data_IF_060943112431
#
_entry.id   IF_060943112431
#
_cell.length_a   1.000
_cell.length_b   1.000
_cell.length_c   1.000
_cell.angle_alpha   90.00
_cell.angle_beta   90.00
_cell.angle_gamma   90.00
#
_symmetry.space_group_name_H-M   'P 1'
#
loop_
_entity.id
_entity.type
_entity.pdbx_description
1 polymer ?
#
# COMPACT_ATOMS: atom_id res chain seq x y z
N UNK A 1 -6.63 -3.07 19.59
CA UNK A 1 -7.30 -2.47 18.85
C UNK A 1 -8.30 -1.99 18.64
N UNK A 2 -8.30 -0.83 18.12
CA UNK A 2 -10.02 -0.28 17.92
C UNK A 2 -10.52 -0.74 16.68
N UNK A 3 -11.64 -0.94 16.31
CA UNK A 3 -12.20 -2.15 15.22
C UNK A 3 -12.15 -0.76 13.85
N UNK A 4 -11.85 0.12 14.05
CA UNK A 4 -12.28 1.09 12.81
C UNK A 4 -10.55 1.09 12.43
N UNK A 5 -9.52 1.20 13.59
CA UNK A 5 -8.15 0.95 12.25
C UNK A 5 -8.07 -0.22 11.41
N UNK A 6 -8.68 -1.60 12.12
CA UNK A 6 -8.61 -2.94 10.92
C UNK A 6 -9.24 -2.01 9.24
N UNK A 7 -10.01 -1.76 9.41
CA UNK A 7 -11.11 -1.26 8.06
C UNK A 7 -10.04 -0.35 7.43
N UNK A 8 -9.62 0.64 8.23
CA UNK A 8 -9.15 1.45 7.45
C UNK A 8 -7.62 1.31 7.02
N UNK A 9 -6.67 -0.04 7.20
CA UNK A 9 -5.79 -0.98 6.87
C UNK A 9 -6.23 -1.84 5.36
N UNK A 10 -7.55 -2.37 5.85
CA UNK A 10 -8.34 -3.37 4.64
C UNK A 10 -8.65 -2.16 3.46
N UNK A 11 -9.01 -0.96 3.65
CA UNK A 11 -9.02 -0.05 2.47
C UNK A 11 -7.95 0.86 1.88
N UNK A 12 -6.66 0.81 2.37
CA UNK A 12 -5.88 0.72 2.31
C UNK A 12 -4.97 -0.51 1.49
N UNK A 13 -5.55 -2.09 1.54
CA UNK A 13 -4.97 -3.03 0.87
C UNK A 13 -5.39 -2.98 -0.40
N UNK A 14 -6.78 -2.53 -0.52
CA UNK A 14 -7.99 -2.57 -1.68
C UNK A 14 -7.05 -1.89 -2.96
N UNK A 15 -6.80 -0.23 -1.82
CA UNK A 15 -6.38 0.87 -2.78
C UNK A 15 -4.98 0.11 -3.63
N UNK A 16 -4.01 -0.20 -3.02
CA UNK A 16 -3.03 -0.91 -3.39
C UNK A 16 -3.43 -2.07 -4.82
N UNK A 17 -4.03 -2.63 -4.14
CA UNK A 17 -4.68 -3.59 -5.75
C UNK A 17 -5.19 -2.91 -6.79
N UNK A 18 -6.46 -1.72 -6.48
CA UNK A 18 -7.12 -0.64 -7.36
C UNK A 18 -6.16 -0.45 -7.96
N UNK A 19 -4.43 0.29 -7.50
CA UNK A 19 -3.83 0.92 -7.84
C UNK A 19 -2.92 -0.50 -8.63
N UNK A 20 -2.66 -1.37 -8.79
CA UNK A 20 -1.67 -1.99 -9.27
C UNK A 20 -2.52 -2.81 -10.02
N UNK A 21 -3.97 -2.56 -10.56
CA UNK A 21 -4.37 -3.40 -12.09
C UNK A 21 -4.53 -1.97 -12.63
N UNK A 22 -4.83 -0.52 -12.18
CA UNK A 22 -4.14 0.30 -13.18
C UNK A 22 -2.83 1.02 -14.33
N UNK A 23 -2.15 0.55 -12.70
CA UNK A 23 -0.53 0.68 -13.36
C UNK A 23 -0.15 -0.76 -13.06
N UNK A 24 -0.19 -1.72 -14.56
CA UNK A 24 0.21 -2.85 -14.44
C UNK A 24 1.68 -3.48 -14.00
N UNK A 25 2.88 -2.32 -14.16
CA UNK A 25 4.21 -2.76 -14.07
C UNK A 25 4.36 -2.40 -12.30
N UNK A 26 5.12 -2.86 -11.98
CA UNK A 26 5.67 -2.43 -10.32
C UNK A 26 6.74 -1.53 -10.83
N UNK A 27 6.96 -0.61 -9.91
CA UNK A 27 7.92 0.50 -9.86
C UNK A 27 8.94 0.03 -8.61
N UNK A 28 9.84 0.45 -8.86
CA UNK A 28 11.16 -0.07 -7.14
C UNK A 28 12.44 1.37 -7.35
N UNK A 29 12.20 2.19 -5.97
CA UNK A 29 13.13 3.11 -5.67
C UNK A 29 11.86 4.17 -6.20
N UNK A 30 11.42 4.26 -6.92
CA UNK A 30 10.41 5.38 -7.41
C UNK A 30 8.75 5.16 -7.59
N UNK A 31 8.10 6.24 -7.06
CA UNK A 31 6.32 6.30 -6.48
C UNK A 31 5.91 5.81 -8.01
N UNK A 32 6.00 6.07 -9.14
CA UNK A 32 5.50 6.24 -10.06
C UNK A 32 6.62 6.45 -11.53
N UNK A 33 6.44 5.67 -12.38
CA UNK A 33 7.54 5.64 -13.41
C UNK A 33 6.52 5.49 -14.59
N UNK A 34 6.60 6.61 -15.53
CA UNK A 34 5.23 7.09 -16.54
C UNK A 34 3.88 6.70 -16.06
N UNK A 35 3.27 6.12 -17.41
CA UNK A 35 2.06 6.24 -17.04
C UNK A 35 1.24 4.83 -16.91
N UNK A 36 2.32 3.69 -16.76
CA UNK A 36 1.61 2.19 -16.31
C UNK A 36 2.51 1.53 -14.82
N UNK A 37 3.66 2.39 -14.27
CA UNK A 37 4.42 1.48 -13.15
C UNK A 37 4.22 2.57 -12.11
N UNK A 38 3.78 1.97 -11.30
CA UNK A 38 3.82 2.63 -9.52
C UNK A 38 4.34 1.33 -8.64
N UNK A 39 4.65 2.00 -7.43
CA UNK A 39 5.63 1.00 -6.55
C UNK A 39 3.86 0.70 -6.05
N UNK A 40 4.38 0.00 -4.75
CA UNK A 40 2.64 -0.56 -3.65
C UNK A 40 2.33 0.68 -3.28
N UNK A 41 3.29 1.78 -2.83
CA UNK A 41 2.02 3.15 -1.84
C UNK A 41 2.13 3.91 -3.45
N UNK A 42 2.53 3.73 -4.26
CA UNK A 42 2.22 5.01 -5.27
C UNK A 42 1.05 4.42 -5.76
N UNK A 43 0.81 2.86 -6.20
CA UNK A 43 -0.41 2.10 -5.98
C UNK A 43 -1.28 2.55 -5.16
N UNK A 44 -1.66 2.64 -4.22
CA UNK A 44 -2.07 2.89 -2.64
C UNK A 44 -2.82 4.49 -3.56
N UNK A 45 -2.04 5.28 -3.76
CA UNK A 45 -2.37 6.99 -3.97
C UNK A 45 -3.24 6.63 -5.32
N UNK A 46 -2.87 5.68 -6.15
CA UNK A 46 -3.91 5.64 -7.09
C UNK A 46 -4.95 5.05 -7.30
N UNK A 47 -4.98 4.12 -6.71
CA UNK A 47 -6.26 3.45 -6.12
C UNK A 47 -7.59 4.26 -5.24
N UNK A 48 -6.94 5.08 -4.39
CA UNK A 48 -7.74 6.52 -3.68
C UNK A 48 -8.15 7.35 -4.83
N UNK A 49 -7.19 7.95 -5.49
CA UNK A 49 -7.25 9.12 -5.85
C UNK A 49 -7.64 9.38 -7.37
N UNK A 50 -7.85 8.31 -7.96
CA UNK A 50 -7.92 8.07 -9.49
C UNK A 50 -6.90 9.41 -10.00
N UNK A 51 -5.63 9.10 -10.13
CA UNK A 51 -4.47 10.48 -10.48
C UNK A 51 -4.84 11.05 -11.77
N UNK A 52 -4.69 12.23 -12.04
CA UNK A 52 -5.91 12.94 -12.92
C UNK A 52 -5.64 12.99 -14.64
N UNK A 53 -6.16 11.44 -15.35
CA UNK A 53 -7.09 11.23 -16.30
C UNK A 53 -8.49 11.28 -16.37
N UNK A 54 -8.97 10.70 -14.90
CA UNK A 54 -10.13 10.38 -14.44
C UNK A 54 -11.04 10.67 -13.59
N UNK A 55 -10.50 11.87 -12.78
CA UNK A 55 -11.09 12.58 -11.81
C UNK A 55 -11.76 13.54 -11.78
N UNK A 56 -12.46 13.62 -12.91
CA UNK A 56 -13.52 14.83 -13.10
C UNK A 56 -14.70 13.94 -11.78
N UNK A 57 -14.92 15.34 -10.69
CA UNK A 57 -16.18 15.58 -9.77
C UNK A 57 -15.82 14.16 -8.55
N UNK A 58 -14.74 13.16 -8.56
CA UNK A 58 -14.52 12.81 -7.43
C UNK A 58 -13.89 13.31 -6.52
N UNK A 59 -14.46 13.74 -5.14
CA UNK A 59 -13.93 13.89 -4.10
C UNK A 59 -13.67 12.69 -3.09
N UNK A 60 -12.27 12.10 -3.33
CA UNK A 60 -11.97 11.11 -1.95
C UNK A 60 -12.63 11.07 -1.09
N UNK A 61 -13.41 10.40 -0.49
CA UNK A 61 -14.06 10.59 0.61
C UNK A 61 -12.82 9.95 1.86
N UNK A 62 -12.58 10.27 3.04
CA UNK A 62 -11.83 10.38 3.93
C UNK A 62 -10.16 9.86 4.14
N UNK A 63 -9.90 10.85 3.16
CA UNK A 63 -8.46 11.13 2.71
C UNK A 63 -7.34 11.52 4.33
N UNK A 64 -8.52 12.33 5.04
CA UNK A 64 -7.58 12.14 6.79
C UNK A 64 -7.16 10.94 7.35
N UNK A 65 -8.50 9.51 7.20
CA UNK A 65 -8.24 8.36 7.53
C UNK A 65 -7.33 7.56 7.16
N UNK A 66 -6.94 8.16 5.49
CA UNK A 66 -6.01 7.31 4.58
C UNK A 66 -4.74 7.91 5.27
N UNK A 67 -4.22 9.03 5.56
CA UNK A 67 -2.82 9.41 5.91
C UNK A 67 -2.94 9.07 7.52
N UNK A 68 -4.04 8.99 8.30
CA UNK A 68 -3.66 8.49 9.68
C UNK A 68 -3.11 7.13 10.00
N UNK A 69 -3.67 6.28 9.27
CA UNK A 69 -3.74 4.94 8.85
C UNK A 69 -2.30 4.84 8.30
N UNK A 70 -1.66 5.52 7.25
CA UNK A 70 0.02 5.44 6.77
C UNK A 70 0.34 5.81 7.58
N UNK A 71 1.00 7.04 8.59
CA UNK A 71 1.22 7.68 9.84
C UNK A 71 1.42 6.97 10.89
N UNK A 72 -0.29 6.28 11.48
CA UNK A 72 -0.24 5.89 13.08
C UNK A 72 -0.12 4.40 12.80
N UNK A 73 0.06 3.75 12.36
CA UNK A 73 -0.11 2.18 12.31
C UNK A 73 1.31 2.26 12.36
N UNK A 74 1.89 1.48 13.34
CA UNK A 74 3.49 1.04 13.26
C UNK A 74 3.94 -0.10 13.94
N UNK A 75 4.40 -0.83 12.99
CA UNK A 75 4.55 -2.10 13.10
C UNK A 75 6.33 -2.47 12.72
N UNK A 76 6.60 -3.82 12.85
CA UNK A 76 7.98 -4.22 12.89
C UNK A 76 7.60 -5.18 11.13
N UNK A 77 9.26 -4.70 10.49
CA UNK A 77 9.25 -5.10 9.44
C UNK A 77 8.95 -6.69 9.38
N UNK A 78 8.53 -7.49 8.59
CA UNK A 78 7.83 -9.32 8.29
C UNK A 78 9.07 -9.99 8.12
N UNK A 79 10.31 -9.36 7.72
CA UNK A 79 11.11 -10.28 6.83
C UNK A 79 12.57 -10.59 8.05
N UNK A 80 12.43 -9.83 9.31
CA UNK A 80 13.01 -10.32 10.82
C UNK A 80 13.96 -9.10 10.58
N UNK A 81 13.74 -7.97 9.72
CA UNK A 81 14.57 -6.25 10.08
C UNK A 81 14.38 -5.88 10.98
N UNK A 82 15.74 -5.41 11.41
CA UNK A 82 15.21 -4.04 13.02
C UNK A 82 14.18 -3.40 12.74
N UNK A 83 13.94 -2.80 11.55
CA UNK A 83 13.04 -1.58 11.67
C UNK A 83 11.71 -2.28 11.90
N UNK A 84 11.15 -0.93 12.42
CA UNK A 84 10.18 -0.55 13.65
C UNK A 84 9.73 0.87 12.83
N UNK A 85 8.44 0.96 11.89
CA UNK A 85 8.54 2.15 11.03
C UNK A 85 6.69 2.78 10.84
N UNK A 86 6.43 3.60 10.95
CA UNK A 86 4.97 3.28 10.20
C UNK A 86 4.58 2.83 8.91
N UNK A 87 3.23 2.24 8.65
CA UNK A 87 3.11 1.54 7.76
C UNK A 87 3.39 2.05 6.48
N UNK A 88 3.08 3.22 5.99
CA UNK A 88 3.14 4.13 4.57
C UNK A 88 4.66 3.74 4.49
N UNK A 89 5.50 4.02 5.39
CA UNK A 89 7.26 3.39 5.59
C UNK A 89 7.41 1.83 5.59
N UNK A 90 6.70 1.52 5.95
CA UNK A 90 7.12 -0.55 6.05
C UNK A 90 6.64 -0.54 4.35
N UNK A 91 5.07 0.13 3.81
CA UNK A 91 5.01 -0.63 2.61
C UNK A 91 6.22 -0.15 1.12
N UNK A 92 6.93 1.41 1.67
CA UNK A 92 7.50 0.85 0.60
C UNK A 92 9.21 0.71 0.96
N UNK A 93 9.12 0.37 2.02
CA UNK A 93 10.49 -0.76 2.78
C UNK A 93 10.17 -2.26 2.34
N UNK A 94 9.06 -2.74 2.09
CA UNK A 94 8.64 -4.13 1.38
C UNK A 94 8.57 -4.09 0.07
N UNK A 95 8.33 -3.26 -0.80
CA UNK A 95 8.61 -3.22 -1.82
C UNK A 95 9.89 -2.49 -2.19
N UNK A 96 10.54 -1.71 -1.81
CA UNK A 96 12.59 -1.50 -2.21
C UNK A 96 13.28 -2.40 -1.79
N UNK A 97 13.30 -2.73 -1.07
CA UNK A 97 14.17 -3.43 -0.09
C UNK A 97 13.80 -5.24 0.24
N UNK A 98 12.57 -5.56 -0.13
CA UNK A 98 12.37 -6.72 -0.09
C UNK A 98 11.56 -7.50 -1.45
N UNK A 99 11.42 -6.47 -2.03
CA UNK A 99 10.68 -6.96 -3.37
C UNK A 99 9.33 -7.20 -3.65
N UNK A 100 8.58 -7.53 -2.58
CA UNK A 100 7.54 -7.55 -2.56
C UNK A 100 6.70 -7.16 -3.49
N UNK A 101 5.76 -8.08 -3.70
CA UNK A 101 4.83 -7.72 -5.34
C UNK A 101 3.75 -6.99 -4.12
N UNK A 102 2.55 -6.13 -5.09
CA UNK A 102 1.51 -5.14 -4.65
C UNK A 102 1.00 -5.73 -3.48
N UNK A 103 0.56 -7.07 -4.71
CA UNK A 103 -0.49 -8.37 -4.00
C UNK A 103 -0.13 -8.99 -2.42
N UNK A 104 1.53 -9.31 -2.08
CA UNK A 104 1.87 -9.42 -1.15
C UNK A 104 1.53 -8.73 -0.16
N UNK A 105 2.01 -6.99 -0.14
CA UNK A 105 2.61 -5.90 0.26
C UNK A 105 0.31 -5.56 0.86
N UNK A 106 -0.16 -5.76 -0.29
CA UNK A 106 -1.54 -6.05 0.48
C UNK A 106 -2.24 -7.01 1.01
N UNK A 107 -2.00 -8.10 0.74
CA UNK A 107 -2.56 -9.27 1.77
C UNK A 107 -2.00 -9.23 3.52
N UNK A 108 -0.40 -8.43 3.73
CA UNK A 108 0.17 -8.62 4.70
C UNK A 108 -0.56 -7.04 5.04
N UNK A 109 -0.88 -6.11 4.43
CA UNK A 109 -1.68 -4.69 5.25
C UNK A 109 -2.92 -5.13 5.81
N UNK A 110 -3.80 -6.02 5.08
CA UNK A 110 -5.11 -6.29 5.01
C UNK A 110 -5.42 -7.08 6.85
N UNK A 111 -3.97 -8.09 6.44
CA UNK A 111 -3.91 -9.44 7.64
C UNK A 111 -2.32 -9.42 7.84
N UNK A 112 -1.40 -9.35 9.33
CA UNK A 112 0.03 -8.81 8.92
C UNK A 112 0.44 -10.36 9.62
N UNK A 113 -1.04 -11.21 10.05
CA UNK A 113 -1.02 -12.55 10.80
C UNK A 113 -0.64 -13.93 9.23
N UNK A 114 -1.28 -13.16 8.18
CA UNK A 114 -1.31 -14.42 7.21
C UNK A 114 0.05 -14.51 6.96
N UNK A 115 -0.09 -15.76 6.89
CA UNK A 115 1.64 -16.88 6.37
C UNK A 115 1.52 -15.99 4.68
N UNK A 116 3.16 -15.80 4.67
CA UNK A 116 3.78 -15.43 3.31
C UNK A 116 3.62 -17.03 2.61
N UNK A 117 2.70 -17.14 0.96
CA UNK A 117 3.27 -18.50 1.06
C UNK A 117 4.27 -18.37 0.47
N UNK A 118 5.42 -18.82 0.42
CA UNK A 118 7.01 -18.88 0.00
C UNK A 118 6.67 -19.46 -1.43
N UNK A 119 6.33 -18.71 -2.55
CA UNK A 119 6.38 -19.21 -3.83
C UNK A 119 7.31 -19.45 -4.30
N UNK A 120 8.49 -20.61 -4.63
CA UNK A 120 9.20 -21.11 -4.71
C UNK A 120 10.01 -20.65 -6.36
#
# INVERSE_FOLDING_TARGET
MPEHARDDERELADAILAGAKRRPVQAFGEYFSGQRSSCALGAAYEGIYRLPEAAEGLRPMRMDRFFDCLEGVIRRCPEGCLKRLPIGWLIVHLNDAHHWTREEIAEWVADPTHPRDATH
#
